data_IF_047927621521
#
_entry.id   IF_047927621521
#
_cell.length_a   1.000
_cell.length_b   1.000
_cell.length_c   1.000
_cell.angle_alpha   90.00
_cell.angle_beta   90.00
_cell.angle_gamma   90.00
#
_symmetry.space_group_name_H-M   'P 1'
#
loop_
_entity.id
_entity.type
_entity.pdbx_description
1 polymer ?
#
# COMPACT_ATOMS: atom_id res chain seq x y z
N UNK A 1 1.68 -12.73 -6.26
CA UNK A 1 0.70 -12.57 -5.90
C UNK A 1 -0.14 -13.98 -6.33
N UNK A 2 -1.35 -14.39 -5.63
CA UNK A 2 -1.01 -14.02 -4.41
C UNK A 2 0.32 -14.84 -3.12
N UNK A 3 -0.49 -13.81 -2.03
CA UNK A 3 0.75 -14.66 -1.08
C UNK A 3 -0.42 -15.57 0.09
N UNK A 4 0.09 -16.69 0.27
CA UNK A 4 -0.82 -17.46 1.04
C UNK A 4 -1.33 -16.78 2.06
N UNK A 5 -2.92 -17.07 1.92
CA UNK A 5 -3.54 -16.68 3.03
C UNK A 5 -4.68 -15.28 2.52
N UNK A 6 -4.24 -14.82 1.80
CA UNK A 6 -4.91 -13.84 1.35
C UNK A 6 -6.03 -13.74 0.03
N UNK A 7 -5.49 -15.16 -0.52
CA UNK A 7 -6.62 -14.92 -1.92
C UNK A 7 -8.08 -15.11 -2.04
N UNK A 8 -8.75 -15.03 -1.09
CA UNK A 8 -9.95 -15.00 -0.59
C UNK A 8 -10.08 -13.74 -0.49
N UNK A 9 -9.69 -12.66 -0.19
CA UNK A 9 -10.05 -11.42 0.00
C UNK A 9 -9.92 -10.67 -1.12
N UNK A 10 -8.40 -11.24 -1.76
CA UNK A 10 -8.06 -9.50 -2.77
C UNK A 10 -8.00 -9.96 -4.01
N UNK A 11 -7.87 -9.47 -5.66
CA UNK A 11 -8.03 -9.69 -6.61
C UNK A 11 -6.66 -10.98 -6.70
N UNK A 12 -7.03 -11.88 -7.72
CA UNK A 12 -6.22 -12.61 -8.20
C UNK A 12 -5.26 -12.37 -9.30
N UNK A 13 -5.38 -10.82 -9.59
CA UNK A 13 -4.27 -10.26 -10.34
C UNK A 13 -3.88 -8.97 -9.49
N UNK A 14 -2.78 -8.56 -9.08
CA UNK A 14 -1.97 -7.95 -8.90
C UNK A 14 -1.73 -6.03 -9.50
N UNK A 15 -3.51 -5.91 -10.21
CA UNK A 15 -3.43 -4.93 -10.91
C UNK A 15 -4.00 -3.07 -10.15
N UNK A 16 -3.21 -3.63 -8.34
CA UNK A 16 -4.03 -2.14 -7.78
C UNK A 16 -2.75 -1.80 -7.48
N UNK A 17 -3.11 -0.80 -6.31
CA UNK A 17 -2.48 -0.09 -5.55
C UNK A 17 -2.61 -0.59 -3.64
N UNK A 18 -1.72 -1.19 -3.05
CA UNK A 18 -2.31 -1.68 -1.86
C UNK A 18 -1.84 -0.51 -0.63
N UNK A 19 -2.64 -0.13 0.14
CA UNK A 19 -2.72 0.42 1.67
C UNK A 19 -3.10 -0.91 2.74
N UNK A 20 -1.20 -0.97 3.06
CA UNK A 20 -1.57 -1.69 4.77
C UNK A 20 -1.40 -0.43 6.11
N UNK A 21 -1.97 -1.33 6.95
CA UNK A 21 -1.63 -0.60 8.29
C UNK A 21 -1.82 -1.53 9.04
N UNK A 22 -1.49 -1.18 10.84
CA UNK A 22 -2.20 -2.15 11.83
C UNK A 22 -3.69 -1.71 12.02
N UNK A 23 -3.85 -2.64 13.11
CA UNK A 23 -5.32 -2.45 13.36
C UNK A 23 -5.59 -1.44 14.02
N UNK A 24 -4.58 -0.29 14.79
CA UNK A 24 -4.91 1.13 15.61
C UNK A 24 -4.81 1.98 14.57
N UNK A 25 -4.47 1.45 13.05
CA UNK A 25 -4.09 2.75 11.79
C UNK A 25 -5.53 2.94 10.97
N UNK A 26 -6.73 2.47 11.51
CA UNK A 26 -7.82 1.50 10.87
C UNK A 26 -8.79 2.93 10.25
N UNK A 27 -8.35 3.64 11.14
CA UNK A 27 -9.39 4.97 11.02
C UNK A 27 -9.00 5.82 9.71
N UNK A 28 -7.00 6.06 9.91
CA UNK A 28 -6.30 6.75 8.97
C UNK A 28 -6.54 5.74 7.85
N UNK A 29 -6.22 4.69 7.34
CA UNK A 29 -6.44 3.38 6.59
C UNK A 29 -7.75 4.34 5.66
N UNK A 30 -8.89 4.18 6.08
CA UNK A 30 -10.18 4.40 5.69
C UNK A 30 -10.32 5.43 4.81
N UNK A 31 -10.21 6.79 5.70
CA UNK A 31 -9.92 7.94 5.19
C UNK A 31 -8.84 7.95 3.67
N UNK A 32 -7.80 7.34 4.05
CA UNK A 32 -6.95 7.49 2.99
C UNK A 32 -7.37 6.83 1.70
N UNK A 33 -7.70 5.09 1.63
CA UNK A 33 -8.65 4.36 0.63
C UNK A 33 -9.87 5.50 0.27
N UNK A 34 -10.33 6.17 1.18
CA UNK A 34 -11.40 6.71 1.02
C UNK A 34 -11.40 8.29 -0.71
N UNK A 35 -9.89 8.88 0.23
CA UNK A 35 -9.49 9.75 -0.06
C UNK A 35 -9.27 9.46 -1.64
N UNK A 36 -8.13 8.60 -1.84
CA UNK A 36 -7.59 7.93 -3.09
C UNK A 36 -8.70 7.46 -4.01
N UNK A 37 -9.81 6.29 -3.83
CA UNK A 37 -11.07 6.31 -4.35
C UNK A 37 -11.75 7.31 -4.83
N UNK A 38 -11.87 8.21 -4.59
CA UNK A 38 -12.57 9.04 -5.29
C UNK A 38 -11.46 10.09 -6.51
N UNK A 39 -10.21 9.59 -6.71
CA UNK A 39 -9.78 9.76 -7.64
C UNK A 39 -9.98 9.05 -9.26
N UNK A 40 -10.61 8.02 -8.87
CA UNK A 40 -11.09 6.86 -9.95
C UNK A 40 -9.66 6.86 -10.98
N UNK A 41 -8.47 7.01 -10.62
CA UNK A 41 -7.15 7.30 -11.35
C UNK A 41 -6.62 5.40 -11.07
N UNK A 42 -6.60 5.14 -9.98
CA UNK A 42 -6.01 3.61 -10.35
C UNK A 42 -6.55 2.49 -9.08
N UNK A 43 -7.45 1.21 -9.55
CA UNK A 43 -7.91 0.57 -8.38
C UNK A 43 -7.03 0.02 -7.20
N UNK A 44 -7.43 1.04 -5.96
CA UNK A 44 -6.91 0.39 -4.66
C UNK A 44 -7.34 -0.66 -3.41
N UNK A 45 -6.65 -1.03 -2.79
CA UNK A 45 -7.00 -2.20 -1.55
C UNK A 45 -6.43 -1.83 -0.37
N UNK A 46 -7.04 -1.63 0.39
CA UNK A 46 -6.87 -1.44 2.19
C UNK A 46 -6.82 -2.71 2.95
N UNK A 47 -5.64 -2.70 3.87
CA UNK A 47 -6.04 -3.99 4.60
C UNK A 47 -5.38 -3.28 6.10
N UNK A 48 -6.29 -3.09 6.97
CA UNK A 48 -5.80 -2.75 8.42
C UNK A 48 -6.03 -4.38 9.22
N UNK A 49 -4.99 -5.00 9.23
CA UNK A 49 -4.45 -6.33 10.14
C UNK A 49 -3.28 -5.80 11.33
N UNK A 50 -3.50 -7.12 12.26
CA UNK A 50 -2.61 -7.16 13.25
C UNK A 50 -0.96 -7.15 12.87
N UNK A 51 -0.35 -6.39 13.79
CA UNK A 51 0.88 -6.05 12.79
C UNK A 51 1.81 -7.55 13.06
N UNK A 52 1.47 -8.69 13.55
CA UNK A 52 1.87 -9.84 13.59
C UNK A 52 2.35 -10.19 12.20
N UNK A 53 0.70 -9.99 11.32
CA UNK A 53 0.95 -10.82 10.37
C UNK A 53 1.74 -10.31 9.27
N UNK A 54 2.57 -11.49 8.61
CA UNK A 54 3.76 -11.13 7.67
C UNK A 54 3.11 -10.50 6.51
N UNK A 55 4.15 -9.43 5.62
CA UNK A 55 3.68 -8.27 4.89
C UNK A 55 3.40 -6.90 5.64
N UNK A 56 2.55 -6.98 6.76
CA UNK A 56 2.04 -5.40 7.35
C UNK A 56 3.10 -4.37 8.03
N UNK A 57 4.25 -5.54 8.31
CA UNK A 57 5.03 -4.26 9.29
C UNK A 57 6.31 -4.28 8.86
N UNK A 58 6.52 -4.67 7.33
CA UNK A 58 7.61 -4.97 6.77
C UNK A 58 8.68 -3.22 6.17
N UNK A 59 7.81 -2.61 6.51
CA UNK A 59 8.13 -1.14 5.94
C UNK A 59 8.35 -0.43 7.63
N UNK A 60 8.79 1.14 6.95
CA UNK A 60 9.31 2.31 8.10
C UNK A 60 8.02 2.18 8.75
N UNK A 61 6.67 2.25 8.35
CA UNK A 61 5.32 2.28 9.28
C UNK A 61 5.33 1.59 10.43
N UNK A 62 6.49 0.49 10.47
CA UNK A 62 6.06 0.01 12.02
C UNK A 62 7.02 0.51 12.91
N UNK A 63 8.07 1.33 12.74
CA UNK A 63 8.50 2.17 13.56
C UNK A 63 7.65 3.43 14.14
N UNK A 64 6.67 3.54 13.58
CA UNK A 64 5.87 4.83 14.21
C UNK A 64 5.16 4.18 14.84
N UNK A 65 4.31 2.61 14.35
CA UNK A 65 3.62 2.04 15.16
C UNK A 65 4.52 1.65 16.74
N UNK A 66 5.39 1.49 16.78
CA UNK A 66 6.32 1.63 18.28
C UNK A 66 6.15 2.58 19.12
N UNK A 67 5.83 3.49 18.54
CA UNK A 67 6.32 4.92 19.13
C UNK A 67 4.42 5.45 19.32
N UNK A 68 4.11 4.44 18.93
CA UNK A 68 1.91 4.87 19.33
C UNK A 68 1.24 6.07 18.27
N UNK A 69 2.15 5.46 16.91
CA UNK A 69 1.81 6.91 15.69
C UNK A 69 0.89 6.06 14.91
N UNK A 70 -0.25 5.95 14.59
CA UNK A 70 -1.01 5.51 13.31
C UNK A 70 -0.14 5.97 12.46
N UNK A 71 -0.03 4.81 11.12
CA UNK A 71 1.40 4.76 10.34
C UNK A 71 0.72 3.90 8.97
N UNK A 72 0.54 4.10 7.81
CA UNK A 72 0.36 3.36 6.96
C UNK A 72 1.43 3.30 5.83
N UNK A 73 1.25 2.18 5.45
CA UNK A 73 2.05 1.59 3.95
C UNK A 73 1.37 2.07 2.69
N UNK A 74 1.51 2.93 1.65
CA UNK A 74 1.18 2.32 0.51
C UNK A 74 1.82 2.10 -0.25
N UNK A 75 1.69 0.79 -1.15
CA UNK A 75 3.08 -0.31 -1.51
C UNK A 75 1.89 -0.75 -2.81
N UNK A 76 3.32 -1.05 -3.40
CA UNK A 76 3.07 -2.13 -4.72
C UNK A 76 2.68 -3.96 -4.57
N UNK A 77 2.99 -4.20 -3.24
CA UNK A 77 2.94 -5.40 -2.76
C UNK A 77 4.25 -6.35 -3.32
N UNK A 78 5.60 -5.48 -4.07
CA UNK A 78 6.45 -6.02 -4.41
C UNK A 78 7.39 -7.26 -3.78
N UNK A 79 7.11 -7.78 -3.01
CA UNK A 79 7.41 -9.07 -2.48
C UNK A 79 6.51 -10.00 -2.92
N UNK A 80 5.48 -10.06 -3.08
CA UNK A 80 4.31 -11.05 -4.10
C UNK A 80 4.51 -10.79 -5.24
N UNK A 81 4.81 -9.74 -6.08
CA UNK A 81 4.60 -9.09 -7.71
C UNK A 81 5.97 -9.01 -8.40
N UNK A 82 7.05 -8.92 -7.98
CA UNK A 82 8.24 -7.79 -8.33
C UNK A 82 9.35 -8.85 -8.44
N UNK A 83 10.02 -9.34 -9.44
CA UNK A 83 10.66 -10.48 -9.50
C UNK A 83 12.23 -9.65 -8.74
N UNK A 84 12.35 -8.54 -9.49
CA UNK A 84 13.73 -7.67 -8.89
C UNK A 84 14.04 -7.35 -8.01
N UNK A 85 12.79 -7.56 -6.79
CA UNK A 85 13.16 -6.93 -5.68
C UNK A 85 14.37 -7.64 -4.78
N UNK A 86 15.21 -6.99 -4.33
CA UNK A 86 16.46 -7.27 -4.00
C UNK A 86 17.89 -7.81 -4.56
N UNK A 87 17.21 -7.78 -5.76
CA UNK A 87 18.47 -8.04 -6.62
C UNK A 87 18.89 -6.83 -7.75
N UNK A 88 20.26 -7.19 -8.15
CA UNK A 88 21.19 -6.37 -8.73
C UNK A 88 20.42 -5.96 -10.08
N UNK A 89 19.21 -6.76 -10.36
CA UNK A 89 18.64 -6.35 -11.74
C UNK A 89 17.36 -4.59 -11.50
N UNK A 90 17.08 -4.92 -9.97
CA UNK A 90 16.13 -4.02 -9.85
C UNK A 90 16.92 -2.64 -10.51
N UNK A 91 16.57 -2.40 -11.25
CA UNK A 91 16.77 -1.48 -12.70
C UNK A 91 15.75 -0.27 -12.96
N UNK A 92 16.06 1.09 -13.23
CA UNK A 92 15.10 2.26 -13.54
C UNK A 92 13.91 1.60 -14.65
N UNK A 93 14.46 0.72 -16.10
CA UNK A 93 13.39 0.59 -16.73
C UNK A 93 12.51 -0.67 -16.34
N UNK A 94 12.27 -0.93 -15.43
CA UNK A 94 11.33 -2.57 -14.46
C UNK A 94 10.44 -1.66 -14.01
N UNK A 95 10.81 -0.06 -13.90
CA UNK A 95 9.51 0.81 -13.49
C UNK A 95 8.07 0.97 -14.09
N UNK A 96 6.88 0.68 -14.21
CA UNK A 96 5.87 1.00 -14.67
C UNK A 96 5.93 3.03 -14.15
N UNK A 97 6.27 3.90 -15.24
CA UNK A 97 5.91 4.87 -14.50
C UNK A 97 4.81 5.64 -14.08
N UNK A 98 4.25 5.80 -15.78
CA UNK A 98 2.77 5.80 -16.19
C UNK A 98 1.81 5.55 -14.82
N UNK A 99 2.16 4.28 -14.10
CA UNK A 99 1.00 3.50 -13.15
C UNK A 99 1.67 4.48 -11.77
N UNK A 100 3.04 4.61 -11.79
CA UNK A 100 3.79 5.17 -10.71
C UNK A 100 3.32 7.04 -10.57
N UNK A 101 2.97 7.75 -11.89
CA UNK A 101 2.74 9.12 -11.65
C UNK A 101 0.96 8.84 -11.07
N UNK A 102 0.40 7.89 -11.63
CA UNK A 102 -1.21 8.06 -11.30
C UNK A 102 -1.22 7.82 -9.76
N UNK A 103 0.00 6.89 -9.10
CA UNK A 103 -0.43 6.96 -7.56
C UNK A 103 0.18 8.12 -7.09
N UNK A 104 1.02 8.96 -7.57
CA UNK A 104 1.66 10.23 -6.92
C UNK A 104 0.37 10.91 -7.12
N UNK A 105 -0.02 11.44 -7.65
CA UNK A 105 -1.15 12.20 -8.32
C UNK A 105 -2.48 12.06 -7.37
N UNK A 106 -2.92 10.31 -7.37
CA UNK A 106 -3.90 10.06 -6.47
C UNK A 106 -3.56 10.61 -5.11
N UNK A 107 -2.20 10.65 -4.11
CA UNK A 107 -1.72 10.69 -3.02
C UNK A 107 -1.95 12.04 -2.62
N UNK A 108 -1.63 13.27 -3.31
CA UNK A 108 -2.00 14.69 -3.38
C UNK A 108 -3.55 14.79 -2.97
N UNK A 109 -4.51 14.06 -3.60
CA UNK A 109 -5.60 14.20 -2.98
C UNK A 109 -6.08 13.47 -1.49
N UNK A 110 -5.03 12.56 -1.53
CA UNK A 110 -5.27 11.98 -0.06
C UNK A 110 -4.57 12.87 1.38
N UNK A 111 -3.75 13.62 0.86
CA UNK A 111 -2.62 14.38 1.70
C UNK A 111 -3.94 15.73 2.01
N UNK A 112 -4.28 16.02 0.94
CA UNK A 112 -5.47 17.17 0.96
C UNK A 112 -6.61 17.07 2.08
N UNK A 113 -6.69 15.73 1.73
CA UNK A 113 -8.04 15.25 2.65
C UNK A 113 -7.49 15.06 4.06
N UNK A 114 -6.82 14.67 4.21
CA UNK A 114 -6.00 14.29 5.70
C UNK A 114 -5.53 15.28 6.55
N UNK A 115 -5.19 16.60 5.66
CA UNK A 115 -4.70 18.42 6.45
C UNK A 115 -6.01 18.84 6.74
N UNK A 116 -7.35 18.31 6.60
CA UNK A 116 -8.05 19.44 6.84
C UNK A 116 -8.43 19.20 8.88
#
# INVERSE_FOLDING_TARGET
YPSPGLGFFYPNKGNFIGFAGDTRSRSLLRSAVSAFRKTGKLPCEGASLPAIVPGIGWSDQWSFWQCGYPAIMVTDTAPFRYPHYHEPTDTPDKLDYDRFALVVSGMESVIKDLAR
#
